data_IF_339177762425
#
_entry.id   IF_339177762425
#
_cell.length_a   1.000
_cell.length_b   1.000
_cell.length_c   1.000
_cell.angle_alpha   90.00
_cell.angle_beta   90.00
_cell.angle_gamma   90.00
#
_symmetry.space_group_name_H-M   'P 1'
#
loop_
_entity.id
_entity.type
_entity.pdbx_description
1 polymer ?
#
# COMPACT_ATOMS: atom_id res chain seq x y z
N UNK A 1 14.01 13.29 -67.70
CA UNK A 1 12.95 13.45 -66.33
C UNK A 1 13.12 12.39 -65.40
N UNK A 2 14.01 12.15 -64.37
CA UNK A 2 14.19 11.55 -63.26
C UNK A 2 13.19 11.49 -62.32
N UNK A 3 12.82 10.31 -62.08
CA UNK A 3 11.45 10.23 -61.08
C UNK A 3 12.89 9.57 -59.68
N UNK A 4 12.50 10.39 -58.67
CA UNK A 4 13.22 10.08 -57.22
C UNK A 4 13.27 8.75 -56.62
N UNK A 5 13.87 8.01 -55.87
CA UNK A 5 13.56 6.46 -55.20
C UNK A 5 12.49 7.15 -54.03
N UNK A 6 11.41 6.41 -53.86
CA UNK A 6 10.52 6.24 -52.86
C UNK A 6 11.29 5.65 -51.58
N UNK A 7 11.57 6.68 -50.60
CA UNK A 7 11.97 6.03 -48.91
C UNK A 7 10.99 5.02 -48.69
N UNK A 8 11.46 4.37 -48.08
CA UNK A 8 10.53 3.28 -47.47
C UNK A 8 10.76 3.44 -46.24
N UNK A 9 9.46 4.13 -45.27
CA UNK A 9 10.04 4.60 -44.44
C UNK A 9 9.65 3.29 -43.21
N UNK A 10 10.76 1.97 -43.24
CA UNK A 10 10.33 1.27 -42.44
C UNK A 10 10.01 1.35 -40.71
N UNK A 11 9.27 2.02 -40.79
CA UNK A 11 9.21 2.14 -38.94
C UNK A 11 9.60 0.66 -38.21
N UNK A 12 10.66 1.54 -37.10
CA UNK A 12 11.32 0.37 -36.47
C UNK A 12 10.41 0.68 -35.24
N UNK A 13 9.83 -0.63 -35.30
CA UNK A 13 9.22 -1.12 -33.89
C UNK A 13 9.67 -0.68 -32.91
N UNK A 14 9.31 -0.51 -31.66
CA UNK A 14 9.80 0.17 -30.56
C UNK A 14 10.47 -1.23 -29.73
N UNK A 15 11.90 -1.21 -29.61
CA UNK A 15 12.38 -2.60 -28.98
C UNK A 15 11.93 -2.43 -27.45
N UNK A 16 11.11 -1.82 -26.82
CA UNK A 16 10.60 -2.37 -25.37
C UNK A 16 9.67 -2.00 -25.43
N UNK A 17 8.67 -3.17 -24.59
CA UNK A 17 7.06 -2.66 -24.80
C UNK A 17 6.66 -3.60 -23.36
N UNK A 18 5.84 -2.73 -22.64
CA UNK A 18 5.08 -3.45 -21.40
C UNK A 18 3.88 -3.45 -21.13
N UNK A 19 3.56 -5.06 -20.89
CA UNK A 19 2.10 -5.17 -21.10
C UNK A 19 1.56 -5.31 -19.44
N UNK A 20 0.44 -4.56 -19.26
CA UNK A 20 -0.32 -4.82 -18.22
C UNK A 20 -1.66 -6.04 -18.16
N UNK A 21 -1.91 -6.03 -16.79
CA UNK A 21 -3.06 -6.85 -17.06
C UNK A 21 -4.38 -6.17 -17.37
N UNK A 22 -5.21 -6.60 -18.18
CA UNK A 22 -6.60 -5.89 -18.66
C UNK A 22 -7.46 -6.02 -17.44
N UNK A 23 -7.77 -6.55 -16.34
CA UNK A 23 -8.53 -6.24 -15.29
C UNK A 23 -7.49 -5.88 -14.06
N UNK A 24 -8.35 -5.03 -13.53
CA UNK A 24 -7.25 -4.03 -12.31
C UNK A 24 -7.25 -5.19 -11.33
N UNK A 25 -5.87 -4.96 -10.79
CA UNK A 25 -5.66 -5.55 -9.70
C UNK A 25 -6.07 -5.41 -8.40
N UNK A 26 -6.87 -6.11 -7.96
CA UNK A 26 -7.76 -6.54 -6.77
C UNK A 26 -7.12 -6.28 -5.24
N UNK A 27 -7.36 -5.54 -4.21
CA UNK A 27 -7.15 -6.17 -2.62
C UNK A 27 -8.67 -5.33 -2.00
N UNK A 28 -8.69 -6.32 -0.52
CA UNK A 28 -9.19 -5.81 0.07
C UNK A 28 -8.11 -5.06 1.31
N UNK A 29 -8.80 -4.16 1.79
CA UNK A 29 -8.12 -3.01 3.07
C UNK A 29 -7.34 -4.21 4.09
N UNK A 30 -6.19 -3.66 4.58
CA UNK A 30 -5.01 -4.30 5.51
C UNK A 30 -4.60 -5.48 4.86
N UNK A 31 -4.71 -5.79 3.43
CA UNK A 31 -4.10 -6.99 2.65
C UNK A 31 -2.68 -6.52 2.31
N UNK A 32 -2.25 -7.11 1.06
CA UNK A 32 -1.21 -6.60 0.68
C UNK A 32 -2.27 -6.88 -1.19
N UNK A 33 -1.59 -5.32 -1.92
CA UNK A 33 -1.96 -5.46 -3.23
C UNK A 33 -0.62 -5.92 -3.75
N UNK A 34 -0.38 -6.49 -5.07
CA UNK A 34 0.35 -6.99 -5.99
C UNK A 34 -0.17 -6.10 -7.40
N UNK A 35 0.85 -5.03 -8.12
CA UNK A 35 0.56 -5.06 -9.35
C UNK A 35 1.81 -5.04 -10.27
N UNK A 36 1.21 -6.13 -11.08
CA UNK A 36 2.28 -6.59 -11.96
C UNK A 36 2.29 -5.85 -12.95
N UNK A 37 3.43 -6.29 -13.75
CA UNK A 37 3.61 -5.60 -15.23
C UNK A 37 4.13 -7.17 -16.03
N UNK A 38 4.74 -6.82 -17.42
CA UNK A 38 5.54 -7.95 -18.35
C UNK A 38 6.28 -7.18 -18.90
N UNK A 39 7.27 -7.20 -19.22
CA UNK A 39 8.17 -6.48 -20.02
C UNK A 39 8.87 -7.49 -21.18
N UNK A 40 8.41 -6.73 -22.49
CA UNK A 40 9.36 -7.83 -23.61
C UNK A 40 10.05 -6.76 -24.31
N UNK A 41 11.20 -7.28 -24.91
CA UNK A 41 12.11 -6.50 -25.40
C UNK A 41 12.14 -7.38 -26.68
N UNK A 42 12.82 -6.92 -27.97
CA UNK A 42 13.41 -8.04 -28.97
C UNK A 42 14.80 -7.47 -28.70
N UNK A 43 15.73 -7.02 -27.65
CA UNK A 43 16.99 -7.28 -27.27
C UNK A 43 17.05 -7.88 -26.38
N UNK A 44 18.19 -9.13 -26.04
CA UNK A 44 18.22 -9.59 -24.64
C UNK A 44 19.42 -9.48 -24.29
N UNK A 45 20.19 -8.15 -24.22
CA UNK A 45 20.86 -7.61 -23.78
C UNK A 45 20.39 -6.70 -22.81
N UNK A 46 20.49 -7.56 -21.31
CA UNK A 46 19.25 -6.50 -20.59
C UNK A 46 20.98 -6.55 -19.67
N UNK A 47 21.72 -4.97 -20.31
CA UNK A 47 22.92 -4.74 -19.60
C UNK A 47 22.32 -3.80 -18.32
N UNK A 48 21.41 -2.69 -18.44
CA UNK A 48 20.63 -1.90 -17.49
C UNK A 48 19.49 -1.88 -17.67
N UNK A 49 18.35 -2.00 -16.54
CA UNK A 49 16.86 -1.76 -16.27
C UNK A 49 16.97 -0.72 -14.94
N UNK A 50 16.41 0.47 -15.30
CA UNK A 50 15.70 0.98 -14.60
C UNK A 50 14.05 1.18 -14.10
N UNK A 51 13.55 0.65 -12.97
CA UNK A 51 12.11 0.93 -13.15
C UNK A 51 11.70 1.85 -12.09
N UNK A 52 11.15 2.09 -12.19
CA UNK A 52 10.15 3.50 -11.26
C UNK A 52 8.87 3.09 -11.15
N UNK A 53 7.86 3.21 -9.95
CA UNK A 53 6.71 3.27 -9.65
C UNK A 53 6.58 4.31 -8.96
N UNK A 54 5.15 5.08 -9.41
CA UNK A 54 4.23 6.18 -8.85
C UNK A 54 2.95 5.55 -9.02
N UNK A 55 2.45 6.74 -7.90
CA UNK A 55 0.86 7.02 -7.99
C UNK A 55 0.25 8.13 -8.31
N UNK A 56 -0.48 7.62 -9.85
CA UNK A 56 -0.80 9.13 -10.48
C UNK A 56 -1.88 9.75 -9.34
N UNK A 57 -2.06 10.67 -9.16
CA UNK A 57 -2.31 11.82 -9.00
C UNK A 57 -3.24 13.16 -9.41
N UNK A 58 -4.43 13.73 -8.57
CA UNK A 58 -4.14 15.10 -9.49
C UNK A 58 -3.22 16.35 -9.61
N UNK A 59 -2.63 16.27 -8.62
CA UNK A 59 -1.88 17.21 -8.41
C UNK A 59 -0.45 16.82 -9.13
N UNK A 60 0.34 15.57 -9.63
CA UNK A 60 1.57 15.08 -9.87
C UNK A 60 1.51 14.00 -9.44
N UNK A 61 2.38 13.06 -9.83
CA UNK A 61 2.76 11.48 -9.81
C UNK A 61 3.30 11.53 -8.44
N UNK A 62 2.99 10.78 -7.44
CA UNK A 62 3.70 10.89 -6.03
C UNK A 62 4.46 9.47 -6.25
N UNK A 63 5.74 9.30 -5.87
CA UNK A 63 6.58 8.08 -6.27
C UNK A 63 6.54 7.30 -5.16
N UNK A 64 6.71 6.05 -5.71
CA UNK A 64 6.78 4.82 -4.61
C UNK A 64 8.09 4.28 -4.54
N UNK A 65 8.58 3.81 -5.60
CA UNK A 65 9.45 3.41 -5.48
C UNK A 65 10.83 3.35 -6.51
N UNK A 66 11.67 3.03 -6.74
CA UNK A 66 12.65 2.85 -7.36
C UNK A 66 13.74 1.53 -7.47
N UNK A 67 13.52 0.70 -8.59
CA UNK A 67 14.28 -0.31 -8.56
C UNK A 67 15.14 -0.59 -9.89
N UNK A 68 16.72 -0.40 -9.81
CA UNK A 68 17.56 -0.49 -10.54
C UNK A 68 18.58 -2.05 -10.83
N UNK A 69 18.48 -2.50 -11.93
CA UNK A 69 19.51 -3.37 -12.22
C UNK A 69 20.30 -2.95 -13.40
N UNK A 70 21.67 -3.27 -12.68
CA UNK A 70 22.82 -2.77 -13.16
C UNK A 70 24.08 -3.83 -13.46
N UNK A 71 24.97 -3.65 -14.25
CA UNK A 71 26.09 -4.56 -14.08
C UNK A 71 25.80 -5.92 -14.16
N UNK A 72 24.95 -6.49 -15.18
CA UNK A 72 24.05 -7.53 -15.20
C UNK A 72 24.86 -8.70 -16.05
N UNK A 73 25.34 -10.05 -15.40
CA UNK A 73 26.15 -10.97 -16.10
C UNK A 73 25.30 -12.23 -16.84
N UNK A 74 25.57 -12.70 -17.87
CA UNK A 74 24.76 -13.96 -18.34
C UNK A 74 23.79 -13.70 -19.48
N UNK A 75 23.20 -15.02 -19.52
CA UNK A 75 22.00 -14.38 -21.07
C UNK A 75 20.70 -15.83 -20.45
N UNK A 76 19.46 -14.93 -19.70
CA UNK A 76 18.64 -15.65 -19.06
C UNK A 76 17.30 -15.48 -20.12
N UNK A 77 16.75 -16.41 -19.85
CA UNK A 77 15.62 -16.16 -20.58
C UNK A 77 14.61 -15.20 -20.30
N UNK A 78 14.39 -14.65 -18.78
CA UNK A 78 13.78 -13.62 -18.31
C UNK A 78 14.84 -12.75 -17.87
N UNK A 79 14.43 -11.41 -18.19
CA UNK A 79 15.42 -10.40 -17.65
C UNK A 79 15.73 -10.16 -16.07
N UNK A 80 14.61 -10.69 -15.40
CA UNK A 80 14.56 -10.83 -13.70
C UNK A 80 15.78 -12.02 -13.17
N UNK A 81 16.01 -12.81 -14.14
CA UNK A 81 16.46 -14.17 -13.94
C UNK A 81 18.27 -14.07 -13.73
N UNK A 82 18.72 -12.85 -14.68
CA UNK A 82 20.13 -12.57 -14.58
C UNK A 82 20.81 -11.88 -13.30
N UNK A 83 21.88 -12.57 -13.21
CA UNK A 83 22.48 -11.91 -12.13
C UNK A 83 22.87 -10.09 -11.98
N UNK A 84 22.40 -9.96 -11.46
CA UNK A 84 22.55 -7.93 -11.22
C UNK A 84 23.14 -7.27 -10.09
N UNK A 85 23.80 -6.17 -10.21
CA UNK A 85 23.53 -5.24 -8.52
C UNK A 85 22.00 -4.80 -8.89
N UNK A 86 21.78 -4.59 -7.37
CA UNK A 86 20.46 -4.37 -7.18
C UNK A 86 20.36 -2.87 -6.32
N UNK A 87 19.56 -2.08 -6.50
CA UNK A 87 19.80 -1.32 -6.01
C UNK A 87 17.90 -0.79 -5.93
N UNK A 88 17.37 -0.80 -4.52
CA UNK A 88 16.61 -0.44 -4.50
C UNK A 88 15.91 1.01 -3.65
N UNK A 89 15.11 1.83 -3.83
CA UNK A 89 14.72 2.95 -3.33
C UNK A 89 13.19 3.07 -2.95
N UNK A 90 12.80 3.10 -1.56
CA UNK A 90 11.45 3.77 -1.64
C UNK A 90 11.31 4.67 -1.05
N UNK A 91 10.48 5.31 -1.41
CA UNK A 91 9.60 6.93 -1.06
C UNK A 91 9.22 6.67 0.81
N UNK A 92 9.42 7.70 1.02
CA UNK A 92 9.42 8.01 2.82
C UNK A 92 7.61 7.73 3.36
N UNK A 93 7.07 8.18 2.15
CA UNK A 93 5.61 8.01 2.55
C UNK A 93 5.08 6.22 2.57
N UNK A 94 5.65 5.04 1.30
CA UNK A 94 5.73 4.21 1.23
C UNK A 94 6.70 3.02 2.06
N UNK A 95 7.89 3.96 2.89
CA UNK A 95 8.29 3.21 3.88
C UNK A 95 7.69 2.21 4.58
N UNK A 96 8.64 1.01 4.96
CA UNK A 96 7.29 -0.12 5.13
C UNK A 96 6.47 -1.18 4.44
N UNK A 97 5.90 -0.16 3.83
CA UNK A 97 4.79 -0.77 3.16
C UNK A 97 5.07 -0.65 1.71
N UNK A 98 5.75 -0.10 0.95
CA UNK A 98 6.20 -0.83 -0.76
C UNK A 98 7.43 -1.51 -0.74
N UNK A 99 6.96 -2.43 -1.22
CA UNK A 99 8.01 -3.66 -1.88
C UNK A 99 8.64 -3.75 -3.29
N UNK A 100 8.88 -4.84 -3.89
CA UNK A 100 9.29 -4.88 -5.06
C UNK A 100 9.91 -6.81 -5.68
N UNK A 101 8.39 -7.32 -5.99
CA UNK A 101 9.33 -8.75 -6.53
C UNK A 101 10.06 -8.90 -7.70
N UNK A 102 11.48 -10.01 -7.66
CA UNK A 102 12.34 -9.59 -8.61
C UNK A 102 11.72 -9.49 -10.13
N UNK A 103 10.51 -9.66 -10.51
CA UNK A 103 9.92 -9.46 -11.76
C UNK A 103 10.27 -7.89 -11.99
N UNK A 104 9.42 -6.95 -10.94
CA UNK A 104 9.57 -5.95 -10.86
C UNK A 104 8.06 -5.36 -10.68
N UNK A 105 7.18 -6.42 -9.89
CA UNK A 105 5.97 -6.67 -9.56
C UNK A 105 5.95 -5.48 -8.10
N UNK A 106 5.19 -4.91 -8.03
CA UNK A 106 5.00 -3.73 -7.01
C UNK A 106 3.81 -4.50 -6.14
N UNK A 107 4.63 -4.49 -4.52
CA UNK A 107 4.22 -5.14 -3.23
C UNK A 107 3.82 -3.87 -2.67
N UNK A 108 2.48 -3.80 -2.56
CA UNK A 108 2.41 -2.13 -1.68
C UNK A 108 1.21 -3.29 -0.28
N UNK A 109 1.69 -2.96 0.66
CA UNK A 109 1.03 -3.97 2.08
C UNK A 109 0.84 -3.20 2.62
N UNK A 110 -0.38 -3.65 4.03
CA UNK A 110 -1.32 -2.90 4.18
C UNK A 110 -2.28 -2.01 3.31
N UNK A 111 -2.94 -2.69 2.60
CA UNK A 111 -3.28 -1.47 1.65
C UNK A 111 -4.95 -0.81 2.38
N UNK A 112 -4.90 0.24 2.23
CA UNK A 112 -5.42 1.35 2.62
C UNK A 112 -6.98 1.71 1.30
N UNK A 113 -8.23 2.86 2.10
CA UNK A 113 -8.92 2.79 0.80
C UNK A 113 -8.44 3.72 -0.42
N UNK A 114 -7.69 4.87 0.48
CA UNK A 114 -6.32 6.29 -0.22
C UNK A 114 -5.89 5.56 -1.40
N UNK A 115 -5.72 4.08 -1.59
CA UNK A 115 -4.53 3.47 -2.41
C UNK A 115 -5.16 2.63 -3.43
N UNK A 116 -6.55 3.28 -3.96
CA UNK A 116 -7.49 3.40 -4.72
C UNK A 116 -7.24 3.55 -5.87
N UNK A 117 -6.56 3.37 -7.11
CA UNK A 117 -6.51 4.04 -8.37
C UNK A 117 -5.57 3.73 -9.38
N UNK A 118 -4.95 4.72 -10.43
CA UNK A 118 -3.95 4.48 -11.11
C UNK A 118 -2.60 4.25 -10.37
N UNK A 119 -1.52 3.40 -10.93
CA UNK A 119 -0.38 3.19 -10.64
C UNK A 119 0.39 3.51 -12.30
N UNK A 120 1.20 4.29 -12.28
CA UNK A 120 2.26 4.23 -13.45
C UNK A 120 3.87 4.01 -13.01
N UNK A 121 4.31 2.93 -14.24
CA UNK A 121 5.40 2.20 -14.30
C UNK A 121 6.26 3.05 -15.25
N UNK A 122 6.66 3.34 -15.07
CA UNK A 122 8.23 3.29 -16.40
C UNK A 122 9.12 2.78 -15.59
N UNK A 123 9.60 1.98 -16.99
CA UNK A 123 10.80 1.31 -17.43
C UNK A 123 11.92 1.47 -18.72
N UNK A 124 13.14 2.14 -18.11
CA UNK A 124 14.29 2.10 -19.06
C UNK A 124 15.55 1.42 -18.98
N UNK A 125 15.78 1.15 -20.56
CA UNK A 125 16.82 0.51 -20.37
C UNK A 125 18.01 1.89 -20.85
N UNK A 126 19.36 1.31 -21.34
CA UNK A 126 20.21 2.05 -22.48
C UNK A 126 19.69 2.92 -23.18
N UNK A 127 18.96 2.91 -24.06
CA UNK A 127 18.45 3.22 -25.59
C UNK A 127 17.03 3.24 -25.67
N UNK A 128 16.05 2.88 -24.87
CA UNK A 128 14.56 2.98 -25.05
C UNK A 128 14.32 2.94 -22.85
N UNK A 129 12.77 3.98 -23.01
CA UNK A 129 11.85 3.57 -22.54
C UNK A 129 10.49 3.43 -22.51
N UNK A 130 9.84 3.05 -21.62
CA UNK A 130 8.30 2.70 -21.74
C UNK A 130 7.58 3.05 -20.88
N UNK A 131 6.32 3.44 -20.56
CA UNK A 131 5.36 3.45 -19.81
C UNK A 131 4.44 2.73 -20.15
N UNK A 132 3.36 2.32 -18.63
CA UNK A 132 1.88 1.51 -18.50
C UNK A 132 1.40 2.29 -17.20
N UNK A 133 0.12 1.63 -17.38
CA UNK A 133 -0.71 1.86 -16.52
C UNK A 133 -1.58 0.72 -15.61
N UNK A 134 -1.54 0.96 -14.58
CA UNK A 134 -2.14 -0.74 -13.98
C UNK A 134 -2.86 0.03 -12.48
N UNK A 135 -4.04 -0.34 -12.40
CA UNK A 135 -5.11 -0.11 -11.73
C UNK A 135 -5.53 -0.70 -10.99
N UNK A 136 -5.22 -0.10 -9.53
CA UNK A 136 -5.80 -1.02 -8.12
C UNK A 136 -6.97 -0.21 -7.30
N UNK A 137 -8.24 -1.46 -7.46
CA UNK A 137 -9.44 -1.58 -6.63
C UNK A 137 -9.30 -2.16 -5.44
N UNK A 138 -10.04 -1.87 -4.45
CA UNK A 138 -9.32 -1.78 -3.27
C UNK A 138 -11.21 -1.91 -2.37
N UNK A 139 -10.93 -2.62 -2.02
CA UNK A 139 -13.15 -3.41 -1.60
C UNK A 139 -12.51 -3.02 0.52
N UNK A 140 -13.31 -2.32 0.60
CA UNK A 140 -13.06 -2.59 1.89
C UNK A 140 -14.07 -3.84 2.68
N UNK A 141 -13.32 -4.39 3.98
CA UNK A 141 -14.25 -5.25 4.74
C UNK A 141 -15.25 -4.46 4.97
N UNK A 142 -16.51 -4.75 5.12
CA UNK A 142 -17.53 -4.24 5.71
C UNK A 142 -17.58 -5.02 7.45
N UNK A 143 -16.22 -5.05 7.98
CA UNK A 143 -16.50 -4.92 9.21
C UNK A 143 -16.76 -3.61 10.00
N UNK A 144 -17.70 -3.96 11.19
CA UNK A 144 -18.56 -3.46 11.96
C UNK A 144 -17.77 -2.23 12.87
N UNK A 145 -17.31 -0.89 12.49
CA UNK A 145 -16.64 -0.21 13.18
C UNK A 145 -16.95 1.30 11.94
N UNK A 146 -18.25 1.28 11.79
CA UNK A 146 -19.14 2.69 12.13
C UNK A 146 -18.67 3.52 13.32
N UNK A 147 -17.32 3.43 13.58
CA UNK A 147 -16.79 4.16 15.03
C UNK A 147 -15.89 5.73 14.34
N UNK A 148 -15.62 5.79 13.49
CA UNK A 148 -14.61 7.14 13.05
C UNK A 148 -15.68 7.40 11.73
N UNK A 149 -16.47 8.44 12.41
CA UNK A 149 -16.90 9.49 11.73
C UNK A 149 -17.57 10.37 12.71
N UNK A 150 -17.41 10.60 14.32
CA UNK A 150 -17.60 11.60 14.80
C UNK A 150 -16.97 12.72 14.36
N UNK A 151 -17.52 14.33 14.14
CA UNK A 151 -16.42 15.14 13.56
C UNK A 151 -16.10 15.81 15.42
N UNK A 152 -15.07 16.17 15.13
CA UNK A 152 -14.31 16.66 16.30
C UNK A 152 -15.55 17.99 17.60
N UNK A 153 -16.73 18.00 16.57
CA UNK A 153 -17.90 19.02 17.37
C UNK A 153 -18.51 17.96 18.04
N UNK A 154 -18.83 16.63 17.75
CA UNK A 154 -19.58 15.97 17.96
C UNK A 154 -19.14 15.63 19.89
N UNK A 155 -17.27 14.72 19.65
CA UNK A 155 -17.37 14.47 20.77
C UNK A 155 -16.83 15.45 22.18
N UNK A 156 -17.04 16.74 21.86
CA UNK A 156 -16.90 17.92 22.27
C UNK A 156 -18.47 18.20 23.00
N UNK A 157 -19.92 18.14 22.80
CA UNK A 157 -20.87 17.92 22.86
C UNK A 157 -20.83 16.27 23.55
N UNK A 158 -20.60 15.46 23.40
CA UNK A 158 -20.56 14.30 24.32
C UNK A 158 -19.79 14.06 25.64
N UNK A 159 -18.89 15.22 25.64
CA UNK A 159 -18.03 15.12 26.91
C UNK A 159 -18.91 16.33 28.02
N UNK A 160 -19.73 17.53 27.32
CA UNK A 160 -20.19 18.72 27.70
C UNK A 160 -21.56 17.77 28.53
N UNK A 161 -22.27 16.82 27.70
CA UNK A 161 -23.55 16.24 28.27
C UNK A 161 -23.08 15.37 28.87
N UNK A 162 -22.23 14.26 29.44
CA UNK A 162 -21.53 13.80 30.45
C UNK A 162 -21.20 14.44 31.70
N UNK A 163 -20.67 15.52 31.62
CA UNK A 163 -20.25 16.82 32.29
C UNK A 163 -21.60 17.18 33.49
N UNK A 164 -22.48 17.47 32.35
CA UNK A 164 -24.06 18.18 32.91
C UNK A 164 -24.48 17.07 33.87
N UNK A 165 -24.43 15.97 33.01
CA UNK A 165 -25.05 14.60 33.81
C UNK A 165 -24.45 14.15 35.22
N UNK A 166 -22.89 14.47 35.30
CA UNK A 166 -22.64 13.81 36.52
C UNK A 166 -22.77 15.16 37.41
N UNK A 167 -22.31 16.26 37.10
CA UNK A 167 -22.86 17.49 38.19
C UNK A 167 -24.18 17.23 38.55
N UNK A 168 -25.73 17.04 37.94
CA UNK A 168 -26.75 17.01 38.13
C UNK A 168 -27.01 15.60 39.05
N UNK A 169 -26.39 14.68 38.92
CA UNK A 169 -26.15 13.51 40.03
C UNK A 169 -25.68 14.12 41.22
N UNK A 170 -24.73 14.72 41.35
CA UNK A 170 -23.87 15.44 42.38
C UNK A 170 -24.85 16.24 43.49
N UNK A 171 -25.55 17.09 42.53
CA UNK A 171 -26.69 18.01 43.22
C UNK A 171 -27.86 17.31 43.78
N UNK A 172 -28.31 16.37 43.03
CA UNK A 172 -29.39 15.41 43.60
C UNK A 172 -28.70 14.19 44.62
N UNK A 173 -27.67 13.91 44.96
CA UNK A 173 -26.83 13.13 45.56
C UNK A 173 -26.69 14.06 46.90
N UNK A 174 -27.10 15.10 46.94
CA UNK A 174 -26.30 16.17 48.02
C UNK A 174 -28.04 16.39 48.87
N UNK A 175 -29.19 15.96 48.51
CA UNK A 175 -30.26 15.34 48.92
C UNK A 175 -30.67 14.37 49.48
N UNK A 176 -30.10 13.77 50.49
CA UNK A 176 -30.13 12.30 51.17
C UNK A 176 -28.96 12.52 52.26
N UNK A 177 -28.76 13.26 53.03
CA UNK A 177 -28.30 13.25 54.14
C UNK A 177 -29.46 13.57 55.46
N UNK A 178 -30.26 11.83 55.99
CA UNK A 178 -30.55 12.22 57.15
C UNK A 178 -31.04 10.34 57.06
N UNK A 179 -30.29 10.53 58.26
CA UNK A 179 -30.62 8.27 59.06
C UNK A 179 -30.29 7.12 57.99
N UNK A 180 -28.75 7.06 58.59
CA UNK A 180 -29.43 5.83 59.40
C UNK A 180 -27.91 5.24 59.72
N UNK A 181 -27.58 5.31 61.12
CA UNK A 181 -26.36 4.47 62.43
C UNK A 181 -26.54 3.29 61.93
N UNK A 182 -25.47 2.56 61.86
CA UNK A 182 -25.03 1.53 62.18
C UNK A 182 -23.69 0.67 60.73
N UNK A 183 -22.38 0.46 61.49
CA UNK A 183 -21.65 -0.78 61.69
C UNK A 183 -21.17 -0.85 60.47
N UNK A 184 -19.61 -1.03 59.96
CA UNK A 184 -18.64 -2.16 59.32
C UNK A 184 -18.42 -3.14 60.10
N UNK A 185 -18.35 -4.03 60.12
CA UNK A 185 -16.63 -4.40 58.87
C UNK A 185 -16.73 -5.57 58.06
N UNK A 186 -15.88 -5.62 57.03
CA UNK A 186 -14.71 -6.38 56.71
C UNK A 186 -14.95 -7.44 55.02
N UNK A 187 -14.11 -7.35 54.15
CA UNK A 187 -13.72 -8.45 53.52
C UNK A 187 -14.40 -8.54 52.02
N UNK A 188 -13.96 -8.45 50.58
CA UNK A 188 -12.12 -9.16 50.38
C UNK A 188 -12.19 -8.25 48.86
N UNK A 189 -10.74 -7.99 48.52
CA UNK A 189 -10.70 -7.93 47.36
C UNK A 189 -10.09 -9.13 46.66
N UNK A 190 -10.27 -9.67 45.61
CA UNK A 190 -9.71 -10.76 44.97
C UNK A 190 -9.67 -10.53 43.57
N UNK A 191 -8.31 -10.13 43.12
CA UNK A 191 -7.76 -10.41 41.37
C UNK A 191 -7.60 -11.66 41.57
N UNK A 192 -7.98 -12.59 40.08
CA UNK A 192 -7.41 -13.45 39.31
C UNK A 192 -6.94 -13.18 38.15
N UNK A 193 -6.54 -12.79 37.04
CA UNK A 193 -5.45 -13.68 36.31
C UNK A 193 -6.35 -14.35 35.52
N UNK A 194 -5.60 -13.81 34.07
CA UNK A 194 -4.62 -13.79 33.29
C UNK A 194 -4.73 -14.89 32.29
N UNK A 195 -5.00 -15.15 30.81
CA UNK A 195 -5.29 -15.97 29.70
C UNK A 195 -4.49 -15.18 28.44
N UNK A 196 -2.77 -15.68 27.74
CA UNK A 196 -2.52 -14.92 26.83
C UNK A 196 -2.99 -16.59 25.77
N UNK A 197 -2.81 -15.65 24.96
CA UNK A 197 -2.96 -16.77 23.21
C UNK A 197 -2.15 -16.33 22.09
N UNK A 198 -1.09 -16.78 21.47
CA UNK A 198 0.04 -16.56 20.94
C UNK A 198 -0.38 -17.03 19.74
N UNK A 199 0.56 -16.37 18.83
CA UNK A 199 1.17 -17.87 17.54
C UNK A 199 -0.07 -17.51 16.24
N UNK A 200 0.79 -16.82 15.14
CA UNK A 200 0.38 -17.32 13.78
C UNK A 200 -0.01 -16.10 12.57
N UNK A 201 1.04 -15.56 11.67
CA UNK A 201 1.50 -16.46 10.85
C UNK A 201 1.98 -15.04 9.83
N UNK A 202 3.42 -15.31 9.39
CA UNK A 202 3.71 -14.57 8.59
C UNK A 202 3.75 -15.30 7.32
N UNK A 203 2.93 -14.40 6.24
CA UNK A 203 2.92 -14.40 4.69
C UNK A 203 3.86 -13.91 4.01
N UNK A 204 5.46 -14.50 3.80
CA UNK A 204 6.09 -14.84 3.18
C UNK A 204 5.56 -14.18 1.83
N UNK A 205 5.68 -13.51 0.23
CA UNK A 205 5.81 -13.54 -0.68
C UNK A 205 6.69 -12.69 -1.55
N UNK A 206 8.01 -13.57 -1.67
CA UNK A 206 8.65 -13.35 -3.09
C UNK A 206 9.89 -14.78 -2.85
N UNK A 207 9.69 -15.91 -2.87
CA UNK A 207 10.47 -16.91 -2.59
C UNK A 207 11.94 -16.26 -3.83
N UNK A 208 12.66 -16.57 -2.91
CA UNK A 208 14.66 -16.89 -3.25
C UNK A 208 15.00 -16.99 -4.82
#
# INVERSE_FOLDING_TARGET
>A
MEFPPLFSLSGALPALSIITPKNPARAITSQTALLPFSLQSLNSAWEFIYIKWEFITGTGNLPILVYILDNCTGTAHNWWETTCQLTKEVAKEYQQRADICQNATLVIRGVQAEDAGMYLVTVRTLDVWANATVNLMVTEVAGKFAWKSLSPISTIRLFFACLVLCILALTVGEVSDCCCHLSIPSKTCRKRSEETYDGGESVGCCNE
#
